data_IF_153425306373
#
_entry.id   IF_153425306373
#
_cell.length_a   1.000
_cell.length_b   1.000
_cell.length_c   1.000
_cell.angle_alpha   90.00
_cell.angle_beta   90.00
_cell.angle_gamma   90.00
#
_symmetry.space_group_name_H-M   'P 1'
#
loop_
_entity.id
_entity.type
_entity.pdbx_description
1 polymer ?
#
# COMPACT_ATOMS: atom_id res chain seq x y z
N UNK A 1 1.19 -0.91 -30.41
CA UNK A 1 0.73 -1.89 -29.88
C UNK A 1 -0.81 -1.80 -30.32
N UNK A 2 -1.41 -2.77 -29.96
CA UNK A 2 -2.95 -3.22 -30.36
C UNK A 2 -3.65 -2.13 -29.11
N UNK A 3 -4.79 -1.42 -29.14
CA UNK A 3 -5.12 -0.66 -27.93
C UNK A 3 -6.21 -1.44 -27.51
N UNK A 4 -5.83 -1.56 -25.77
CA UNK A 4 -6.34 -2.52 -25.01
C UNK A 4 -7.72 -1.65 -24.26
N UNK A 5 -9.00 -2.44 -24.21
CA UNK A 5 -10.11 -2.23 -23.64
C UNK A 5 -9.85 -3.01 -21.74
N UNK A 6 -9.74 -2.19 -20.91
CA UNK A 6 -9.30 -2.35 -19.50
C UNK A 6 -10.25 -2.11 -18.95
N UNK A 7 -10.55 -3.53 -18.12
CA UNK A 7 -11.55 -3.06 -16.93
C UNK A 7 -11.08 -3.58 -15.52
N UNK A 8 -11.11 -2.93 -14.67
CA UNK A 8 -10.23 -2.94 -13.25
C UNK A 8 -11.50 -2.78 -11.69
N UNK A 9 -11.25 -3.77 -11.37
CA UNK A 9 -11.83 -3.58 -9.85
C UNK A 9 -11.59 -4.27 -8.84
N UNK A 10 -11.99 -4.11 -7.20
CA UNK A 10 -11.84 -5.14 -6.23
C UNK A 10 -10.98 -4.52 -5.27
N UNK A 11 -9.58 -4.60 -5.15
CA UNK A 11 -9.28 -3.77 -3.77
C UNK A 11 -9.00 -2.52 -3.63
N UNK A 12 -9.15 -1.54 -4.75
CA UNK A 12 -9.22 -0.10 -4.56
C UNK A 12 -10.88 0.03 -4.46
N UNK A 13 -11.33 1.38 -3.68
CA UNK A 13 -12.57 1.79 -3.15
C UNK A 13 -12.93 3.01 -4.19
N UNK A 14 -11.85 4.05 -4.71
CA UNK A 14 -11.68 5.02 -5.80
C UNK A 14 -10.84 5.24 -5.92
N UNK A 15 -11.15 5.93 -7.21
CA UNK A 15 -9.97 7.09 -8.09
C UNK A 15 -10.47 8.19 -8.73
N UNK A 16 -9.64 9.54 -7.47
CA UNK A 16 -8.63 9.25 -6.64
C UNK A 16 -9.07 8.59 -5.29
N UNK A 17 -8.05 8.10 -4.44
CA UNK A 17 -8.69 8.02 -3.46
C UNK A 17 -9.35 8.11 -2.09
N UNK A 18 -10.19 8.13 -1.44
CA UNK A 18 -10.54 8.81 -0.49
C UNK A 18 -10.04 8.66 0.41
N UNK A 19 -10.13 9.54 1.89
CA UNK A 19 -9.25 9.26 3.20
C UNK A 19 -9.03 7.62 3.22
N UNK A 20 -8.24 7.67 4.00
CA UNK A 20 -8.10 6.02 5.22
C UNK A 20 -7.82 5.33 3.34
N UNK A 21 -7.24 5.55 2.38
CA UNK A 21 -6.82 4.55 0.81
C UNK A 21 -5.74 3.58 1.32
N UNK A 22 -5.73 2.70 1.02
CA UNK A 22 -4.64 1.38 1.22
C UNK A 22 -3.59 1.43 -0.67
N UNK A 23 -2.40 0.87 -0.12
CA UNK A 23 -2.02 -0.08 -1.46
C UNK A 23 -2.54 -0.49 -2.52
N UNK A 24 -3.83 -1.01 -2.64
CA UNK A 24 -4.39 -1.12 -3.61
C UNK A 24 -5.06 -0.09 -4.19
N UNK A 25 -5.61 0.87 -3.57
CA UNK A 25 -5.76 2.35 -3.62
C UNK A 25 -4.89 2.99 -4.43
N UNK A 26 -3.53 2.94 -3.86
CA UNK A 26 -2.49 3.82 -4.80
C UNK A 26 -2.08 3.44 -5.92
N UNK A 27 -1.91 1.78 -6.33
CA UNK A 27 -1.87 0.89 -7.41
C UNK A 27 -2.87 1.56 -8.22
N UNK A 28 -3.90 1.71 -7.79
CA UNK A 28 -5.01 2.02 -9.08
C UNK A 28 -4.91 3.49 -9.58
N UNK A 29 -4.78 4.53 -8.53
CA UNK A 29 -4.33 5.84 -8.39
C UNK A 29 -3.13 5.96 -10.01
N UNK A 30 -2.00 5.26 -9.30
CA UNK A 30 -1.07 5.79 -10.36
C UNK A 30 -1.09 4.28 -11.58
N UNK A 31 -0.96 3.31 -11.07
CA UNK A 31 -1.25 2.27 -12.60
C UNK A 31 -2.20 2.78 -13.62
N UNK A 32 -3.51 3.08 -13.45
CA UNK A 32 -4.75 3.35 -14.72
C UNK A 32 -4.36 4.32 -15.47
N UNK A 33 -4.48 5.41 -14.59
CA UNK A 33 -3.45 6.72 -15.51
C UNK A 33 -3.01 6.88 -16.55
N UNK A 34 -1.61 6.24 -16.03
CA UNK A 34 -0.46 5.81 -17.00
C UNK A 34 -0.76 5.41 -17.91
N UNK A 35 -2.00 3.69 -17.72
CA UNK A 35 -2.34 3.06 -19.12
C UNK A 35 -2.95 3.79 -19.68
N UNK A 36 -3.96 4.60 -19.29
CA UNK A 36 -4.79 5.63 -20.05
C UNK A 36 -3.50 6.74 -20.85
N UNK A 37 -3.29 7.34 -20.60
CA UNK A 37 -1.67 8.34 -21.03
C UNK A 37 -1.36 7.62 -22.53
N UNK A 38 -1.00 6.05 -22.07
CA UNK A 38 -0.41 5.60 -22.88
C UNK A 38 -1.15 4.96 -24.44
N UNK A 39 -2.24 5.67 -24.33
CA UNK A 39 -3.44 5.25 -25.40
C UNK A 39 -4.48 4.32 -25.60
N UNK A 40 -4.25 3.52 -23.78
CA UNK A 40 -5.24 2.19 -23.49
C UNK A 40 -6.15 2.95 -23.23
N UNK A 41 -8.02 2.04 -23.30
CA UNK A 41 -8.98 2.33 -22.58
C UNK A 41 -9.49 1.81 -21.51
N UNK A 42 -9.51 2.74 -20.38
CA UNK A 42 -9.58 2.17 -19.04
C UNK A 42 -10.67 2.42 -18.02
N UNK A 43 -11.67 1.51 -17.52
CA UNK A 43 -12.38 1.68 -17.36
C UNK A 43 -12.24 0.87 -15.84
N UNK A 44 -12.34 1.73 -14.31
CA UNK A 44 -11.96 1.60 -13.33
C UNK A 44 -13.96 1.59 -12.56
N UNK A 45 -13.69 0.55 -11.35
CA UNK A 45 -15.29 0.18 -10.72
C UNK A 45 -14.91 0.79 -9.44
N UNK A 46 -15.65 2.32 -9.11
CA UNK A 46 -15.57 2.31 -7.61
C UNK A 46 -17.07 2.27 -6.69
N UNK A 47 -16.71 2.46 -5.59
CA UNK A 47 -17.70 2.26 -4.64
C UNK A 47 -18.04 3.39 -3.71
N UNK A 48 -19.51 3.54 -3.79
CA UNK A 48 -20.40 4.19 -2.66
C UNK A 48 -20.73 3.70 -1.78
N UNK A 49 -20.72 4.19 -0.26
CA UNK A 49 -21.14 4.05 0.80
C UNK A 49 -22.31 4.84 1.04
N UNK A 50 -23.32 3.74 1.74
CA UNK A 50 -24.28 5.08 2.64
C UNK A 50 -23.69 5.80 3.47
N UNK A 51 -24.55 7.12 3.08
CA UNK A 51 -24.56 8.35 3.47
C UNK A 51 -23.54 9.31 2.57
N UNK A 52 -22.88 8.79 1.33
CA UNK A 52 -22.00 9.06 0.36
C UNK A 52 -23.65 10.12 -0.91
N UNK A 53 -24.21 10.98 -0.44
CA UNK A 53 -24.89 11.60 -0.85
C UNK A 53 -24.35 12.97 -2.18
N UNK A 54 -24.77 12.72 -3.13
CA UNK A 54 -24.45 13.14 -4.35
C UNK A 54 -23.10 12.96 -5.54
N UNK A 55 -22.95 11.64 -4.65
CA UNK A 55 -21.55 11.02 -5.71
C UNK A 55 -22.08 10.73 -7.08
N UNK A 56 -21.23 10.93 -7.78
CA UNK A 56 -21.38 10.46 -9.48
C UNK A 56 -21.07 9.16 -9.65
N UNK A 57 -22.23 8.76 -10.74
CA UNK A 57 -22.44 6.73 -11.00
C UNK A 57 -21.17 7.02 -12.05
N UNK A 58 -21.42 8.11 -12.46
CA UNK A 58 -19.92 8.08 -13.82
C UNK A 58 -18.93 9.30 -13.82
N UNK A 59 -17.97 8.88 -13.80
CA UNK A 59 -16.54 10.20 -13.46
C UNK A 59 -15.56 9.69 -14.51
N UNK A 60 -14.81 10.52 -14.84
CA UNK A 60 -13.20 10.57 -15.22
C UNK A 60 -12.37 11.36 -14.10
N UNK A 61 -11.32 10.10 -13.96
CA UNK A 61 -10.13 11.42 -13.84
C UNK A 61 -8.69 10.58 -14.48
N UNK A 62 -8.13 11.69 -15.34
CA UNK A 62 -7.07 11.42 -15.77
C UNK A 62 -7.03 10.39 -17.11
N UNK A 63 -7.86 10.45 -17.59
CA UNK A 63 -8.48 10.04 -19.21
C UNK A 63 -9.04 7.95 -18.26
N UNK A 64 -8.71 7.82 -16.88
CA UNK A 64 -9.69 7.01 -17.08
C UNK A 64 -10.89 6.72 -16.28
N UNK A 65 -12.29 6.82 -16.91
CA UNK A 65 -13.60 6.19 -16.60
C UNK A 65 -13.57 5.32 -15.37
N UNK A 66 -14.19 5.84 -14.50
CA UNK A 66 -14.63 5.55 -13.07
C UNK A 66 -16.57 5.26 -13.09
N UNK A 67 -16.84 4.30 -12.76
CA UNK A 67 -18.61 3.87 -12.91
C UNK A 67 -17.99 3.38 -11.53
N UNK A 68 -19.03 3.79 -10.75
CA UNK A 68 -19.26 3.74 -8.98
C UNK A 68 -20.65 2.93 -8.92
N UNK A 69 -20.73 1.83 -7.91
CA UNK A 69 -21.56 1.11 -7.85
C UNK A 69 -21.79 1.45 -5.89
N UNK A 70 -23.22 1.72 -5.72
CA UNK A 70 -23.63 1.56 -3.88
C UNK A 70 -23.81 0.05 -3.64
N UNK A 71 -22.77 0.26 -2.74
CA UNK A 71 -22.62 -0.73 -1.32
C UNK A 71 -22.90 -0.68 -0.17
N UNK A 72 -22.82 -1.85 0.71
CA UNK A 72 -22.73 -1.78 1.56
C UNK A 72 -21.83 -1.43 2.96
N UNK A 73 -22.56 -1.15 3.84
CA UNK A 73 -20.46 -0.98 4.58
C UNK A 73 -20.69 -1.68 6.03
N UNK A 74 -20.62 -2.84 5.46
CA UNK A 74 -20.04 -4.36 6.29
C UNK A 74 -18.94 -4.87 5.41
N UNK A 75 -17.63 -5.06 6.78
CA UNK A 75 -16.50 -5.44 6.03
C UNK A 75 -16.29 -6.96 5.11
N UNK A 76 -15.96 -7.23 4.15
CA UNK A 76 -16.05 -8.39 3.35
C UNK A 76 -17.15 -8.67 2.18
N UNK A 77 -18.03 -7.99 2.67
CA UNK A 77 -19.56 -7.75 2.01
C UNK A 77 -19.40 -6.80 1.23
N UNK A 78 -19.41 -5.66 1.43
CA UNK A 78 -19.21 -4.42 0.33
C UNK A 78 -18.73 -4.97 -0.47
N UNK A 79 -16.85 -5.69 -0.89
CA UNK A 79 -16.74 -5.97 -1.77
C UNK A 79 -17.08 -7.47 -2.55
N UNK A 80 -17.51 -7.84 -1.95
CA UNK A 80 -18.30 -8.93 -2.73
C UNK A 80 -19.32 -8.47 -3.52
N UNK A 81 -20.43 -7.61 -2.90
CA UNK A 81 -21.30 -6.80 -3.47
C UNK A 81 -20.78 -6.35 -4.91
N UNK A 82 -19.81 -5.49 -4.78
CA UNK A 82 -19.49 -4.41 -5.63
C UNK A 82 -18.66 -5.00 -6.37
N UNK A 83 -17.93 -6.24 -6.48
CA UNK A 83 -17.32 -6.71 -7.49
C UNK A 83 -18.32 -7.66 -8.23
N UNK A 84 -19.29 -8.17 -7.97
CA UNK A 84 -20.42 -8.93 -8.32
C UNK A 84 -21.03 -7.94 -9.45
N UNK A 85 -21.75 -6.51 -9.14
CA UNK A 85 -22.13 -5.70 -9.80
C UNK A 85 -21.37 -5.23 -11.15
N UNK A 86 -20.23 -5.16 -10.85
CA UNK A 86 -19.06 -4.77 -11.58
C UNK A 86 -18.32 -5.91 -12.83
N UNK A 87 -18.78 -7.61 -12.34
CA UNK A 87 -18.88 -8.17 -13.10
C UNK A 87 -19.58 -8.22 -14.26
N UNK A 88 -21.24 -8.30 -13.73
CA UNK A 88 -22.12 -7.72 -14.50
C UNK A 88 -22.64 -6.94 -15.35
N UNK A 89 -21.80 -5.99 -14.80
CA UNK A 89 -21.94 -4.49 -15.63
C UNK A 89 -21.15 -4.85 -17.15
N UNK A 90 -19.35 -5.57 -17.18
CA UNK A 90 -18.51 -6.07 -17.75
C UNK A 90 -19.06 -6.96 -18.70
N UNK A 91 -19.80 -8.12 -18.36
CA UNK A 91 -20.19 -9.27 -19.27
C UNK A 91 -21.60 -8.79 -20.26
N UNK A 92 -22.50 -7.71 -19.50
CA UNK A 92 -23.81 -7.67 -19.92
C UNK A 92 -23.41 -6.57 -21.14
N UNK A 93 -22.84 -5.32 -21.17
CA UNK A 93 -22.15 -3.85 -21.45
C UNK A 93 -21.14 -4.49 -22.50
N UNK A 94 -20.26 -5.85 -22.41
CA UNK A 94 -19.35 -5.87 -22.72
C UNK A 94 -18.51 -4.64 -23.01
N UNK A 95 -17.90 -4.66 -21.75
CA UNK A 95 -16.60 -3.26 -21.31
C UNK A 95 -15.77 -3.21 -21.68
N UNK A 96 -14.87 -4.04 -21.52
CA UNK A 96 -13.60 -4.83 -21.83
C UNK A 96 -13.74 -5.90 -22.35
N UNK A 97 -12.37 -5.98 -22.79
CA UNK A 97 -11.52 -7.63 -23.13
C UNK A 97 -10.64 -7.98 -21.95
N UNK A 98 -10.18 -7.23 -21.31
CA UNK A 98 -9.06 -7.41 -19.88
C UNK A 98 -9.89 -6.73 -19.13
N UNK A 99 -9.53 -8.13 -18.00
CA UNK A 99 -10.24 -7.56 -16.54
C UNK A 99 -9.46 -7.62 -15.77
N UNK A 100 -8.78 -6.80 -14.76
CA UNK A 100 -7.95 -6.64 -14.10
C UNK A 100 -8.64 -6.38 -12.40
N UNK A 101 -8.00 -7.73 -11.85
CA UNK A 101 -9.05 -7.96 -10.58
C UNK A 101 -7.35 -7.90 -9.37
N UNK A 102 -7.59 -6.36 -8.68
CA UNK A 102 -7.40 -6.32 -7.46
C UNK A 102 -7.64 -7.32 -6.69
N UNK A 103 -6.79 -8.13 -5.56
CA UNK A 103 -6.76 -9.01 -4.68
C UNK A 103 -7.60 -10.12 -5.08
N UNK A 104 -6.57 -11.41 -4.38
CA UNK A 104 -7.00 -12.65 -5.06
C UNK A 104 -8.15 -13.34 -4.34
N UNK A 105 -8.74 -12.23 -3.62
CA UNK A 105 -10.05 -12.75 -2.64
C UNK A 105 -11.56 -12.52 -3.65
N UNK A 106 -10.86 -12.21 -4.95
CA UNK A 106 -12.04 -11.21 -6.04
C UNK A 106 -12.13 -12.70 -6.96
N UNK A 107 -10.90 -13.65 -7.35
CA UNK A 107 -10.64 -14.42 -8.07
C UNK A 107 -12.14 -15.43 -8.42
N UNK A 108 -12.82 -15.31 -7.24
CA UNK A 108 -13.87 -16.14 -7.79
C UNK A 108 -14.71 -15.61 -8.69
N UNK A 109 -14.70 -14.03 -8.90
CA UNK A 109 -15.21 -13.62 -10.32
C UNK A 109 -14.63 -13.75 -11.59
N UNK A 110 -13.43 -14.32 -11.28
CA UNK A 110 -12.56 -14.66 -12.83
C UNK A 110 -13.61 -15.74 -13.27
N UNK A 111 -13.53 -17.13 -12.63
CA UNK A 111 -14.62 -17.96 -13.43
C UNK A 111 -15.28 -17.89 -14.24
N UNK A 112 -15.89 -16.36 -13.39
CA UNK A 112 -17.38 -16.17 -14.63
C UNK A 112 -16.86 -14.98 -15.46
N UNK A 113 -15.96 -14.62 -15.67
CA UNK A 113 -15.29 -13.50 -16.49
C UNK A 113 -14.68 -14.18 -17.56
N UNK A 114 -14.18 -15.05 -17.15
CA UNK A 114 -14.10 -16.29 -18.23
C UNK A 114 -14.53 -17.13 -19.17
N UNK A 115 -15.51 -17.40 -18.34
CA UNK A 115 -16.99 -18.23 -19.27
C UNK A 115 -17.77 -17.37 -20.25
N UNK A 116 -17.65 -16.20 -20.26
CA UNK A 116 -18.30 -14.86 -21.10
C UNK A 116 -16.70 -14.64 -21.80
N UNK A 117 -15.54 -15.35 -21.97
CA UNK A 117 -14.29 -14.87 -23.03
C UNK A 117 -13.50 -13.31 -22.54
N UNK A 118 -13.74 -13.36 -21.10
CA UNK A 118 -12.50 -11.84 -20.73
C UNK A 118 -11.55 -12.71 -20.13
N UNK A 119 -10.15 -11.68 -20.82
CA UNK A 119 -9.13 -11.83 -20.22
C UNK A 119 -9.35 -11.80 -18.63
N UNK A 120 -8.48 -12.40 -18.02
CA UNK A 120 -8.46 -12.48 -16.35
C UNK A 120 -6.96 -11.98 -16.21
N UNK A 121 -6.58 -11.18 -15.36
CA UNK A 121 -5.72 -10.89 -14.51
C UNK A 121 -6.19 -10.82 -13.21
N UNK A 122 -5.07 -10.94 -12.41
CA UNK A 122 -5.24 -10.81 -10.69
C UNK A 122 -3.81 -10.67 -9.97
N UNK A 123 -4.27 -9.14 -9.67
CA UNK A 123 -2.93 -8.99 -8.54
C UNK A 123 -3.13 -9.26 -7.16
N UNK A 124 -2.28 -10.45 -6.47
CA UNK A 124 -1.98 -10.99 -5.54
C UNK A 124 -0.97 -10.19 -4.55
N UNK A 125 -1.25 -9.52 -3.46
CA UNK A 125 -0.85 -8.94 -2.79
C UNK A 125 -0.46 -9.31 -1.70
N UNK A 126 -0.38 -9.07 -0.28
CA UNK A 126 -0.23 -10.26 0.99
C UNK A 126 -1.10 -11.07 1.15
N UNK A 127 -0.42 -11.96 2.17
CA UNK A 127 -0.93 -13.54 2.83
C UNK A 127 -2.14 -13.03 3.63
N UNK A 128 -3.33 -12.35 2.99
CA UNK A 128 -4.23 -12.03 4.02
C UNK A 128 -4.67 -13.00 4.87
N UNK A 129 -4.71 -14.02 4.49
CA UNK A 129 -5.61 -15.66 5.19
C UNK A 129 -4.24 -16.13 6.50
N UNK A 130 -3.33 -15.12 6.74
CA UNK A 130 -2.29 -15.48 7.95
C UNK A 130 -2.87 -14.00 8.85
N UNK A 131 -3.34 -13.34 8.47
CA UNK A 131 -3.75 -11.80 9.52
C UNK A 131 -4.67 -12.06 10.61
N UNK A 132 -4.20 -12.11 11.89
CA UNK A 132 -4.97 -12.03 12.92
C UNK A 132 -6.13 -11.76 12.50
N UNK A 133 -6.71 -10.65 12.51
CA UNK A 133 -8.26 -9.83 12.43
C UNK A 133 -9.01 -10.96 11.84
N UNK A 134 -8.76 -11.67 11.06
CA UNK A 134 -9.63 -12.17 10.05
C UNK A 134 -10.19 -13.73 11.18
N UNK A 135 -11.54 -14.04 11.37
CA UNK A 135 -12.18 -14.95 11.94
C UNK A 135 -11.73 -16.19 10.95
N UNK A 136 -12.40 -17.45 11.39
CA UNK A 136 -11.67 -18.71 11.03
C UNK A 136 -12.26 -18.71 9.63
N UNK A 137 -13.96 -18.62 9.36
CA UNK A 137 -14.88 -19.10 8.06
C UNK A 137 -13.92 -17.63 6.75
N UNK A 138 -13.45 -16.44 7.08
CA UNK A 138 -13.12 -15.62 6.52
C UNK A 138 -11.41 -16.70 6.22
N UNK A 139 -11.00 -16.80 7.01
CA UNK A 139 -9.42 -18.13 6.38
C UNK A 139 -9.72 -19.10 5.91
N UNK A 140 -10.83 -19.58 6.02
CA UNK A 140 -11.08 -20.05 4.84
C UNK A 140 -11.61 -20.17 3.42
N UNK A 141 -11.89 -18.87 3.51
CA UNK A 141 -12.68 -17.97 2.07
C UNK A 141 -11.14 -17.88 1.49
N UNK A 142 -10.38 -17.31 2.37
CA UNK A 142 -9.09 -17.09 1.57
C UNK A 142 -8.54 -18.38 1.50
N UNK A 143 -8.44 -19.03 1.88
CA UNK A 143 -7.63 -20.07 1.12
C UNK A 143 -8.34 -20.89 0.05
N UNK A 144 -9.62 -21.19 0.14
CA UNK A 144 -10.39 -21.32 -1.15
C UNK A 144 -10.32 -20.67 -2.53
N UNK A 145 -10.19 -19.27 -1.95
CA UNK A 145 -9.80 -18.23 -2.91
C UNK A 145 -8.24 -17.94 -3.53
N UNK A 146 -7.57 -18.47 -2.99
CA UNK A 146 -6.05 -19.15 -3.33
C UNK A 146 -5.84 -20.23 -4.42
N UNK A 147 -6.72 -20.99 -4.35
CA UNK A 147 -6.98 -22.19 -5.39
C UNK A 147 -7.70 -21.69 -6.48
N UNK A 148 -8.56 -20.72 -6.31
CA UNK A 148 -9.47 -20.08 -7.99
C UNK A 148 -8.28 -18.97 -8.50
N UNK A 149 -7.28 -18.37 -7.43
CA UNK A 149 -6.43 -17.49 -7.72
C UNK A 149 -5.16 -17.95 -8.86
N UNK A 150 -4.55 -19.56 -8.47
CA UNK A 150 -3.56 -20.24 -8.81
C UNK A 150 -4.04 -20.94 -10.06
N UNK A 151 -5.86 -21.05 -10.51
CA UNK A 151 -5.82 -21.97 -11.80
C UNK A 151 -6.53 -21.46 -12.32
N UNK A 152 -7.87 -19.97 -12.03
CA UNK A 152 -8.83 -19.66 -13.04
C UNK A 152 -8.19 -18.31 -13.72
N UNK A 153 -7.32 -17.71 -13.44
CA UNK A 153 -6.62 -15.91 -14.28
C UNK A 153 -5.88 -16.58 -15.37
N UNK A 154 -6.01 -16.02 -16.51
CA UNK A 154 -4.95 -15.87 -17.25
C UNK A 154 -3.34 -15.70 -16.94
N UNK A 155 -3.52 -15.12 -15.66
CA UNK A 155 -1.54 -14.83 -15.29
C UNK A 155 -2.38 -13.91 -14.16
N UNK A 156 -1.84 -14.47 -13.26
CA UNK A 156 -1.25 -13.75 -11.43
C UNK A 156 -0.08 -13.04 -11.23
N UNK A 157 -0.19 -11.72 -11.16
CA UNK A 157 0.74 -10.88 -10.70
C UNK A 157 0.96 -10.64 -9.33
N UNK A 158 2.34 -11.19 -8.72
CA UNK A 158 2.60 -10.42 -7.28
C UNK A 158 3.05 -9.37 -7.09
N UNK A 159 3.01 -8.46 -6.39
CA UNK A 159 3.81 -7.75 -6.17
C UNK A 159 4.76 -7.23 -4.83
N UNK A 160 4.73 -8.50 -4.10
CA UNK A 160 5.59 -9.47 -3.21
C UNK A 160 6.55 -10.71 -3.74
N UNK A 161 7.63 -10.99 -3.60
CA UNK A 161 8.15 -12.14 -3.85
C UNK A 161 8.45 -13.15 -2.94
N UNK A 162 8.00 -12.86 -1.35
CA UNK A 162 7.71 -14.17 -0.64
C UNK A 162 5.81 -14.61 -0.73
N UNK A 163 5.37 -13.82 -1.05
CA UNK A 163 3.68 -14.48 -1.31
C UNK A 163 3.62 -15.06 -2.60
N UNK A 164 4.49 -14.48 -3.68
CA UNK A 164 4.77 -14.98 -4.71
C UNK A 164 5.93 -16.93 -4.79
N UNK A 165 6.91 -16.55 -4.01
CA UNK A 165 7.27 -17.54 -3.98
C UNK A 165 6.35 -18.81 -3.23
N UNK A 166 5.71 -18.45 -1.73
CA UNK A 166 4.39 -19.28 -1.62
C UNK A 166 3.60 -19.99 -2.33
N UNK A 167 3.13 -19.14 -3.46
CA UNK A 167 2.28 -19.62 -4.42
C UNK A 167 2.99 -20.86 -5.02
N UNK A 168 3.99 -20.36 -5.56
CA UNK A 168 5.11 -21.14 -6.68
C UNK A 168 5.53 -22.46 -6.15
N UNK A 169 5.34 -22.53 -4.46
CA UNK A 169 5.76 -24.19 -3.98
C UNK A 169 4.83 -24.61 -3.63
N UNK A 170 3.43 -24.06 -3.32
CA UNK A 170 2.12 -24.84 -2.86
C UNK A 170 1.28 -25.31 -4.24
N UNK A 171 1.63 -24.44 -4.95
CA UNK A 171 0.85 -24.93 -6.49
C UNK A 171 1.66 -25.27 -7.48
N UNK A 172 3.39 -25.72 -7.80
CA UNK A 172 3.51 -26.04 -8.78
C UNK A 172 3.60 -24.89 -9.65
N UNK A 173 3.83 -23.90 -9.89
CA UNK A 173 3.19 -22.91 -10.90
C UNK A 173 4.43 -21.43 -10.89
N UNK A 174 4.84 -20.69 -12.15
CA UNK A 174 5.09 -19.73 -12.12
C UNK A 174 4.46 -18.82 -12.42
N UNK A 175 4.85 -17.56 -11.78
CA UNK A 175 3.55 -16.56 -11.70
C UNK A 175 4.45 -15.31 -11.80
N UNK A 176 4.19 -14.22 -12.30
CA UNK A 176 4.60 -12.97 -12.79
C UNK A 176 4.85 -12.09 -11.46
N UNK A 177 5.97 -11.58 -11.40
CA UNK A 177 6.16 -10.72 -10.25
C UNK A 177 6.05 -9.05 -10.90
N UNK A 178 5.07 -8.24 -10.14
CA UNK A 178 5.38 -6.84 -10.40
C UNK A 178 5.35 -5.57 -8.81
N UNK A 179 6.51 -5.12 -8.62
CA UNK A 179 5.99 -4.53 -7.82
C UNK A 179 5.36 -3.41 -7.88
N UNK A 180 5.38 -2.57 -6.59
CA UNK A 180 5.03 -1.52 -6.77
C UNK A 180 5.65 -0.04 -7.29
N UNK A 181 5.29 0.77 -7.79
CA UNK A 181 6.52 2.03 -8.25
C UNK A 181 6.40 2.87 -6.99
N UNK A 182 7.67 3.50 -7.12
CA UNK A 182 7.84 5.03 -6.30
C UNK A 182 7.88 6.39 -7.39
N UNK A 183 7.03 7.15 -7.07
CA UNK A 183 7.12 8.50 -7.61
C UNK A 183 6.85 9.53 -6.39
N UNK A 184 7.11 10.37 -6.24
CA UNK A 184 7.03 11.12 -5.24
C UNK A 184 7.27 12.38 -5.79
N UNK A 185 6.49 13.22 -5.97
CA UNK A 185 6.05 14.48 -6.19
C UNK A 185 5.78 15.40 -5.23
N UNK A 186 6.45 16.06 -4.44
CA UNK A 186 6.25 17.36 -3.57
C UNK A 186 5.77 18.48 -4.46
N UNK A 187 4.33 19.10 -4.82
CA UNK A 187 3.90 20.57 -5.65
C UNK A 187 3.71 21.55 -4.69
N UNK A 188 3.65 21.22 -3.59
CA UNK A 188 3.49 22.27 -2.42
C UNK A 188 4.84 22.35 -1.55
N UNK A 189 5.04 23.67 -1.02
CA UNK A 189 6.99 23.73 -0.58
C UNK A 189 6.07 24.34 0.91
N UNK A 190 4.85 24.11 1.37
CA UNK A 190 4.28 24.93 2.40
C UNK A 190 4.99 24.33 4.03
N UNK A 191 5.37 25.03 4.55
CA UNK A 191 6.41 24.96 6.01
C UNK A 191 5.28 25.45 7.26
N UNK A 192 3.92 25.64 6.58
CA UNK A 192 2.68 25.26 7.87
C UNK A 192 2.58 24.36 8.39
N UNK A 193 2.83 22.95 7.87
CA UNK A 193 2.30 21.25 8.74
C UNK A 193 3.37 21.42 9.57
N UNK A 194 4.63 21.98 9.70
CA UNK A 194 5.75 22.17 10.91
C UNK A 194 5.14 23.30 11.96
N UNK A 195 4.69 23.97 11.65
CA UNK A 195 4.28 24.83 12.99
C UNK A 195 2.79 24.28 13.85
N UNK A 196 1.67 24.15 12.70
CA UNK A 196 0.99 23.08 13.04
C UNK A 196 0.79 21.37 14.21
N UNK A 197 2.53 21.31 13.43
CA UNK A 197 2.44 19.60 14.19
C UNK A 197 3.29 20.67 15.95
N UNK A 198 3.96 21.82 15.53
CA UNK A 198 5.06 21.78 16.79
C UNK A 198 6.16 21.62 16.67
N UNK A 199 6.77 21.10 15.20
CA UNK A 199 8.06 20.58 15.51
C UNK A 199 8.73 21.12 14.22
N UNK A 200 9.95 20.72 14.05
CA UNK A 200 11.13 22.03 12.86
C UNK A 200 11.83 20.59 11.98
N UNK A 201 12.12 20.92 11.24
CA UNK A 201 12.78 20.26 9.86
C UNK A 201 13.70 19.85 10.62
N UNK A 202 14.16 18.27 10.47
CA UNK A 202 15.30 17.50 11.36
C UNK A 202 15.19 17.37 12.70
N UNK A 203 14.31 17.73 13.24
CA UNK A 203 14.12 17.77 14.64
C UNK A 203 13.25 16.96 15.14
N UNK A 204 13.24 15.33 14.57
CA UNK A 204 11.49 14.51 14.82
C UNK A 204 12.17 13.14 14.36
N UNK A 205 11.66 12.39 15.03
CA UNK A 205 11.33 10.95 14.57
C UNK A 205 10.29 10.56 13.93
N UNK A 206 9.65 9.86 12.59
CA UNK A 206 8.36 9.85 12.34
C UNK A 206 7.83 8.36 11.95
N UNK A 207 7.01 8.13 11.67
CA UNK A 207 6.36 6.84 11.22
C UNK A 207 4.64 7.63 10.89
N UNK A 208 4.40 6.84 9.61
CA UNK A 208 3.12 7.42 9.03
C UNK A 208 2.38 6.27 8.64
N UNK A 209 1.36 5.66 9.27
CA UNK A 209 0.24 4.66 9.34
C UNK A 209 -0.76 4.19 10.10
N UNK A 210 -1.80 2.97 9.70
CA UNK A 210 -2.25 2.72 10.59
C UNK A 210 -1.68 2.43 11.75
N UNK A 211 -2.39 2.27 13.38
CA UNK A 211 -2.31 1.95 14.63
C UNK A 211 -2.93 0.66 14.58
N UNK A 212 -2.29 -0.36 14.50
CA UNK A 212 -2.85 -2.02 14.34
C UNK A 212 -1.24 -2.56 14.91
N UNK A 213 -1.48 -3.47 15.43
CA UNK A 213 -0.51 -4.49 16.46
C UNK A 213 0.58 -4.88 15.08
N UNK A 214 0.26 -5.40 13.75
CA UNK A 214 1.08 -5.71 12.57
C UNK A 214 2.01 -4.31 12.24
N UNK A 215 1.77 -2.88 12.59
CA UNK A 215 2.98 -2.43 12.47
C UNK A 215 3.36 -1.96 13.63
N UNK A 216 3.48 -2.47 14.46
CA UNK A 216 4.54 -2.48 15.83
C UNK A 216 4.62 -0.96 16.47
N UNK A 217 3.74 -0.30 16.57
CA UNK A 217 3.67 1.53 16.96
C UNK A 217 4.21 0.99 18.48
N UNK A 218 3.43 0.28 19.06
CA UNK A 218 3.76 0.09 20.34
C UNK A 218 5.42 -0.11 20.61
N UNK A 219 6.07 -0.76 19.59
CA UNK A 219 7.29 -1.03 19.96
C UNK A 219 8.42 0.17 19.93
N UNK A 220 8.02 0.84 18.83
CA UNK A 220 8.33 2.09 18.62
C UNK A 220 8.37 3.34 20.04
N UNK A 221 6.72 3.69 20.25
CA UNK A 221 6.42 4.37 21.42
C UNK A 221 7.48 3.71 22.62
N UNK A 222 7.73 2.12 23.24
CA UNK A 222 8.85 1.55 24.58
C UNK A 222 10.19 1.83 23.95
N UNK A 223 10.31 2.13 22.65
CA UNK A 223 11.86 2.07 22.26
C UNK A 223 12.36 3.21 22.50
N UNK A 224 11.52 4.51 21.66
CA UNK A 224 11.81 5.80 21.80
C UNK A 224 11.48 6.50 23.61
N UNK A 225 10.95 6.15 24.61
CA UNK A 225 10.66 6.33 25.75
C UNK A 225 12.26 5.64 26.28
N UNK A 226 12.97 5.01 26.08
CA UNK A 226 14.50 4.12 26.30
C UNK A 226 15.37 5.36 26.14
N UNK A 227 15.44 6.13 24.85
CA UNK A 227 16.58 6.70 24.28
C UNK A 227 16.04 8.19 25.27
N UNK A 228 17.14 8.76 25.27
CA UNK A 228 18.04 10.13 25.67
C UNK A 228 18.28 11.04 24.54
N UNK A 229 17.15 11.81 23.92
CA UNK A 229 16.94 12.11 23.15
C UNK A 229 16.19 13.91 23.08
N UNK A 230 16.68 14.97 22.68
CA UNK A 230 15.50 16.35 22.81
C UNK A 230 14.60 16.46 21.64
N UNK A 231 14.86 15.35 20.53
CA UNK A 231 13.81 15.24 19.17
C UNK A 231 13.24 14.75 19.36
N UNK A 232 12.13 14.98 18.96
CA UNK A 232 10.32 14.59 18.66
C UNK A 232 10.24 13.23 18.15
N UNK A 233 9.22 12.54 18.65
CA UNK A 233 8.70 11.66 17.84
C UNK A 233 7.16 11.44 17.55
N UNK A 234 7.14 11.46 16.04
CA UNK A 234 5.78 11.98 15.76
C UNK A 234 5.39 11.17 14.99
N UNK A 235 3.68 10.65 15.50
CA UNK A 235 3.32 9.28 14.82
C UNK A 235 1.72 9.68 14.42
N UNK A 236 1.70 9.38 13.01
CA UNK A 236 0.77 9.88 11.62
C UNK A 236 0.39 9.17 11.76
N UNK A 237 -1.29 9.25 12.21
CA UNK A 237 -2.26 7.83 11.29
C UNK A 237 -3.17 7.88 12.50
N UNK A 238 -3.57 6.57 13.10
CA UNK A 238 -4.30 6.10 14.03
C UNK A 238 -5.55 4.89 13.49
N UNK A 239 -6.35 4.69 13.49
CA UNK A 239 -7.57 3.65 13.49
C UNK A 239 -8.96 4.11 13.19
N UNK A 240 -9.50 3.66 12.07
CA UNK A 240 -11.12 4.21 11.13
C UNK A 240 -11.71 4.03 12.44
N UNK A 241 -11.91 3.10 13.86
CA UNK A 241 -12.80 3.27 14.93
C UNK A 241 -11.81 2.83 15.67
N UNK A 242 -11.48 3.76 16.72
CA UNK A 242 -10.43 3.84 17.68
C UNK A 242 -10.79 2.30 18.40
N UNK A 243 -9.41 1.50 18.76
CA UNK A 243 -9.22 0.25 19.07
C UNK A 243 -8.29 0.42 20.20
N UNK A 244 -8.86 -0.92 21.43
CA UNK A 244 -7.75 -0.80 22.53
C UNK A 244 -6.69 -1.12 22.41
N UNK A 245 -6.09 -1.50 21.24
CA UNK A 245 -4.33 -1.38 21.19
C UNK A 245 -4.27 0.28 20.55
N UNK A 246 -4.97 0.91 19.96
CA UNK A 246 -4.68 2.14 19.74
C UNK A 246 -4.52 3.25 21.10
N UNK A 247 -5.58 3.04 22.03
CA UNK A 247 -5.53 3.74 23.11
C UNK A 247 -4.71 3.56 24.10
N UNK A 248 -3.87 2.26 23.84
CA UNK A 248 -2.85 1.90 24.96
C UNK A 248 -1.77 2.46 23.95
N UNK A 249 -1.43 2.03 22.85
CA UNK A 249 -0.06 3.27 22.17
C UNK A 249 0.13 4.59 22.87
N UNK A 250 -1.58 5.45 22.85
CA UNK A 250 -1.69 6.71 22.45
C UNK A 250 -1.43 6.50 24.45
N UNK A 251 -1.58 6.16 25.03
CA UNK A 251 -1.74 6.17 26.76
C UNK A 251 0.18 6.21 27.09
N UNK A 252 0.55 7.45 26.64
CA UNK A 252 2.06 7.82 27.19
C UNK A 252 2.05 8.92 27.66
N UNK A 253 2.63 9.05 29.08
CA UNK A 253 2.95 10.56 29.46
C UNK A 253 4.29 11.50 28.99
N UNK A 254 4.75 10.82 28.20
CA UNK A 254 6.51 11.43 27.72
C UNK A 254 5.65 12.46 26.86
N UNK A 255 6.08 13.35 26.63
CA UNK A 255 5.51 14.61 26.35
C UNK A 255 6.53 14.90 24.89
N UNK A 256 7.51 14.25 24.71
CA UNK A 256 8.22 14.37 22.63
C UNK A 256 7.66 13.49 22.43
N UNK A 257 6.49 12.80 22.48
CA UNK A 257 5.53 11.80 21.54
C UNK A 257 4.60 12.51 21.12
N UNK A 258 4.54 12.73 19.93
CA UNK A 258 2.76 13.39 19.16
C UNK A 258 2.35 12.68 18.65
N UNK A 259 1.32 12.60 18.62
CA UNK A 259 -0.34 12.11 18.27
C UNK A 259 -0.82 13.14 17.26
N UNK A 260 -0.58 13.73 15.91
CA UNK A 260 -1.44 14.69 15.38
C UNK A 260 -2.20 14.55 14.73
N UNK A 261 -2.93 12.76 14.65
CA UNK A 261 -3.84 12.18 13.71
C UNK A 261 -3.65 12.13 11.98
N UNK A 262 -3.96 11.89 11.85
CA UNK A 262 -4.39 11.61 9.90
C UNK A 262 -3.81 13.13 8.95
N UNK A 263 -2.29 12.99 8.25
CA UNK A 263 -2.38 14.01 7.85
C UNK A 263 -2.06 13.31 6.27
N UNK A 264 -2.26 13.81 5.26
CA UNK A 264 -2.50 13.40 3.84
C UNK A 264 -1.66 14.29 2.40
N UNK A 265 -1.63 13.50 1.74
CA UNK A 265 -1.37 14.47 0.66
C UNK A 265 0.17 15.00 0.70
N UNK A 266 0.44 16.18 0.46
CA UNK A 266 2.01 16.69 0.22
C UNK A 266 2.15 17.06 1.52
N UNK A 267 1.58 17.26 2.25
CA UNK A 267 1.94 16.98 4.18
C UNK A 267 2.86 16.11 4.55
N UNK A 268 2.44 15.05 4.31
CA UNK A 268 2.56 13.70 4.53
C UNK A 268 4.29 13.49 3.70
N UNK A 269 4.51 13.80 2.90
CA UNK A 269 5.46 13.62 1.85
C UNK A 269 6.34 14.59 2.20
N UNK A 270 6.39 16.15 2.66
CA UNK A 270 6.79 17.32 3.36
C UNK A 270 7.37 16.81 4.37
N UNK A 271 6.69 16.14 6.01
CA UNK A 271 6.84 15.45 6.68
C UNK A 271 8.02 14.31 6.80
N UNK A 272 7.71 13.48 5.43
CA UNK A 272 9.12 12.41 5.46
C UNK A 272 10.07 13.14 4.63
N UNK A 273 10.04 14.02 3.86
CA UNK A 273 11.63 14.57 3.60
C UNK A 273 12.26 15.08 4.47
N UNK A 274 11.22 16.08 5.46
CA UNK A 274 12.17 16.49 6.64
C UNK A 274 12.15 15.67 7.60
N UNK A 275 12.25 14.66 7.60
CA UNK A 275 12.18 13.71 8.81
C UNK A 275 13.96 13.82 9.51
N UNK A 276 14.11 13.62 10.89
CA UNK A 276 15.44 13.65 10.87
C UNK A 276 16.10 11.93 10.69
N UNK A 277 14.86 11.01 10.97
CA UNK A 277 14.58 9.58 11.00
C UNK A 277 13.55 9.50 10.40
N UNK A 278 12.98 8.44 9.23
CA UNK A 278 11.66 7.97 9.75
C UNK A 278 12.31 6.21 9.93
N UNK A 279 10.69 5.73 10.94
CA UNK A 279 10.77 4.57 11.65
C UNK A 279 9.98 3.87 10.84
N UNK A 280 9.99 2.67 10.35
CA UNK A 280 8.65 1.37 10.05
C UNK A 280 9.02 0.40 11.55
N UNK A 281 8.65 0.14 12.42
CA UNK A 281 8.68 -0.97 13.30
C UNK A 281 7.92 -2.23 12.84
N UNK A 282 7.31 -2.39 11.77
CA UNK A 282 6.60 -3.55 11.53
C UNK A 282 6.98 -4.86 11.44
N UNK A 283 5.53 -5.95 11.93
CA UNK A 283 5.66 -6.76 12.35
C UNK A 283 5.62 -7.56 11.09
N UNK A 284 4.58 -7.20 10.14
CA UNK A 284 4.17 -7.80 9.29
C UNK A 284 3.84 -6.93 8.17
N UNK A 285 4.30 -7.44 6.48
CA UNK A 285 4.40 -6.02 6.19
C UNK A 285 3.59 -7.23 4.62
N UNK A 286 2.90 -6.38 3.55
CA UNK A 286 3.32 -6.64 1.96
C UNK A 286 4.30 -5.63 1.50
N UNK A 287 4.56 -5.39 0.23
CA UNK A 287 5.23 -4.83 0.11
C UNK A 287 4.86 -3.29 0.39
N UNK A 288 5.41 -2.67 1.17
CA UNK A 288 5.10 -1.56 1.80
C UNK A 288 5.61 -0.20 0.91
N UNK A 289 4.43 0.56 0.50
CA UNK A 289 4.17 1.95 -0.51
C UNK A 289 5.22 3.33 0.56
N UNK A 290 4.87 2.97 1.05
CA UNK A 290 5.30 3.67 2.57
C UNK A 290 7.21 4.27 2.24
N UNK A 291 7.79 2.71 2.39
CA UNK A 291 9.30 2.55 2.54
C UNK A 291 9.62 3.03 1.17
N UNK A 292 8.92 2.87 0.02
CA UNK A 292 9.26 2.92 -1.21
C UNK A 292 9.41 4.81 -1.49
N UNK A 293 7.82 4.97 -0.68
CA UNK A 293 7.75 6.66 -0.26
C UNK A 293 8.90 7.63 0.17
N UNK A 294 9.24 6.90 1.49
CA UNK A 294 10.86 7.17 2.56
C UNK A 294 11.70 7.74 1.54
N UNK A 295 12.19 6.17 1.53
CA UNK A 295 13.50 5.91 0.06
C UNK A 295 13.64 7.20 -0.91
N UNK A 296 12.61 7.12 -1.40
CA UNK A 296 12.24 8.01 -2.90
C UNK A 296 12.39 9.24 -2.72
N UNK A 297 12.02 9.90 -1.51
CA UNK A 297 12.15 11.33 -0.73
C UNK A 297 13.91 10.98 -0.27
N UNK A 298 14.65 10.20 0.01
CA UNK A 298 15.47 10.54 0.17
C UNK A 298 15.83 10.87 1.82
N UNK A 299 14.70 9.97 2.36
CA UNK A 299 14.82 10.13 3.94
C UNK A 299 15.71 8.94 4.81
N UNK A 300 16.38 9.50 5.67
CA UNK A 300 16.87 8.17 6.64
C UNK A 300 15.96 7.67 7.28
N UNK A 301 15.84 6.04 7.02
CA UNK A 301 15.58 5.25 7.34
C UNK A 301 15.82 4.14 8.56
N UNK A 302 15.20 3.73 9.68
CA UNK A 302 15.09 2.67 10.05
C UNK A 302 13.87 1.45 10.23
N UNK A 303 14.23 0.29 9.81
CA UNK A 303 13.15 -0.84 9.46
C UNK A 303 13.07 -2.10 9.97
N UNK A 304 12.00 -2.50 10.52
CA UNK A 304 12.45 -4.23 11.39
C UNK A 304 13.25 -4.75 10.25
N UNK A 305 13.72 -5.93 10.77
CA UNK A 305 14.63 -6.50 9.84
C UNK A 305 13.84 -7.74 8.71
N UNK A 306 12.36 -8.08 8.78
CA UNK A 306 11.55 -8.70 7.97
C UNK A 306 12.03 -8.84 6.36
N UNK A 307 11.63 -9.55 6.03
CA UNK A 307 12.41 -9.95 4.39
C UNK A 307 11.69 -9.24 3.61
N UNK A 308 10.27 -8.70 3.82
CA UNK A 308 9.66 -7.50 3.03
C UNK A 308 10.29 -6.05 2.98
N UNK A 309 10.83 -5.70 4.42
CA UNK A 309 11.69 -4.23 4.37
C UNK A 309 13.33 -4.88 3.83
N UNK A 310 13.31 -5.79 4.02
CA UNK A 310 14.63 -6.17 3.28
C UNK A 310 15.04 -6.35 1.58
N UNK A 311 14.18 -6.99 1.13
CA UNK A 311 13.78 -7.02 -0.06
C UNK A 311 13.51 -5.34 -0.60
N UNK A 312 13.29 -4.24 0.02
CA UNK A 312 13.02 -3.10 -0.45
C UNK A 312 14.47 -2.21 -0.41
N UNK A 313 14.61 -2.17 0.98
CA UNK A 313 15.85 -1.65 1.28
C UNK A 313 17.36 -2.16 0.29
N UNK A 314 17.43 -2.88 0.92
CA UNK A 314 18.34 -3.62 0.45
C UNK A 314 19.38 -3.52 1.93
N UNK A 315 20.69 -2.83 1.50
CA UNK A 315 21.50 -2.43 2.96
C UNK A 315 21.49 -0.80 2.90
N UNK A 316 20.66 -0.39 2.61
CA UNK A 316 20.60 0.98 2.62
C UNK A 316 19.48 2.05 2.83
N UNK A 317 19.30 0.81 4.23
CA UNK A 317 18.24 1.07 5.50
C UNK A 317 19.25 0.74 6.72
N UNK A 318 19.24 1.44 7.83
CA UNK A 318 19.35 0.80 9.07
C UNK A 318 18.43 0.05 9.56
N UNK A 319 18.88 -1.34 9.70
CA UNK A 319 18.04 -2.60 10.49
C UNK A 319 17.73 -3.05 11.76
N UNK A 320 16.72 -3.29 12.39
CA UNK A 320 16.54 -3.41 14.11
C UNK A 320 15.79 -5.26 13.54
N UNK A 321 16.04 -5.72 15.16
CA UNK A 321 15.40 -7.00 14.90
C UNK A 321 14.27 -7.03 15.35
N UNK A 322 13.01 -7.61 14.59
CA UNK A 322 11.78 -7.43 14.32
C UNK A 322 11.22 -7.64 15.69
N UNK A 323 10.28 -6.81 16.19
CA UNK A 323 9.72 -7.18 17.20
C UNK A 323 10.35 -6.86 18.73
N UNK A 324 11.78 -6.49 18.71
CA UNK A 324 12.27 -6.26 19.51
C UNK A 324 12.13 -4.46 20.10
N UNK A 325 11.73 -3.57 21.22
CA UNK A 325 12.26 -2.56 21.14
C UNK A 325 13.68 -1.76 21.75
N UNK A 326 14.42 -2.56 22.56
CA UNK A 326 15.53 -2.52 23.14
C UNK A 326 16.26 -2.21 21.72
N UNK A 327 16.78 -3.43 20.91
CA UNK A 327 16.87 -3.08 19.69
C UNK A 327 16.78 -1.93 18.84
N UNK A 328 15.36 -1.89 18.74
CA UNK A 328 15.03 -0.55 17.57
C UNK A 328 15.98 0.51 18.63
N UNK A 329 15.88 0.66 19.82
CA UNK A 329 16.52 1.83 21.05
C UNK A 329 17.72 1.81 20.70
N UNK A 330 18.69 1.08 20.44
CA UNK A 330 20.11 0.94 20.20
C UNK A 330 20.31 1.53 18.56
N UNK A 331 19.35 1.10 18.04
CA UNK A 331 19.27 1.49 16.37
C UNK A 331 18.95 3.15 16.45
N UNK A 332 17.84 3.95 17.28
CA UNK A 332 17.86 4.73 17.10
C UNK A 332 18.53 5.83 17.49
N UNK A 333 19.36 5.26 18.98
CA UNK A 333 20.57 5.89 19.67
C UNK A 333 21.65 6.20 18.38
N UNK A 334 21.92 4.73 17.60
CA UNK A 334 22.98 5.02 16.44
C UNK A 334 22.78 6.08 15.43
N UNK A 335 21.27 6.38 15.20
CA UNK A 335 21.16 6.99 14.09
C UNK A 335 22.09 8.40 14.46
N UNK A 336 21.26 9.03 15.82
CA UNK A 336 21.73 9.97 16.32
C UNK A 336 23.33 10.67 16.50
N UNK A 337 23.48 9.52 16.59
CA UNK A 337 25.75 9.59 16.86
C UNK A 337 26.14 9.19 15.19
N UNK A 338 25.42 8.68 14.16
CA UNK A 338 26.00 8.65 12.88
C UNK A 338 25.05 9.44 12.01
N UNK A 339 25.25 10.30 11.95
CA UNK A 339 24.56 11.63 10.95
C UNK A 339 25.12 11.65 9.83
N UNK A 340 26.51 11.56 9.29
CA UNK A 340 26.59 11.48 8.56
C UNK A 340 26.29 9.90 7.06
N UNK A 341 26.76 8.73 8.34
CA UNK A 341 26.19 7.49 7.35
C UNK A 341 24.95 6.85 7.15
N UNK A 342 23.84 7.62 7.75
CA UNK A 342 22.61 7.05 7.41
C UNK A 342 22.60 8.01 6.81
N UNK A 343 22.83 9.59 6.43
CA UNK A 343 22.49 10.27 5.14
C UNK A 343 22.87 9.41 3.66
N UNK A 344 24.05 9.28 3.81
CA UNK A 344 25.10 8.28 2.99
C UNK A 344 24.28 7.24 2.63
N UNK A 345 23.68 6.32 3.17
CA UNK A 345 22.54 5.08 2.75
C UNK A 345 21.13 5.82 2.51
N UNK A 346 20.33 6.86 3.17
CA UNK A 346 19.63 7.71 2.34
C UNK A 346 19.43 7.77 1.00
N UNK A 347 20.81 8.92 0.73
CA UNK A 347 21.21 8.72 -0.71
C UNK A 347 21.20 7.47 -1.67
N UNK A 348 21.91 6.55 -1.18
CA UNK A 348 21.90 5.42 -1.92
C UNK A 348 20.91 4.91 -2.27
N UNK A 349 19.71 4.45 -1.40
CA UNK A 349 18.55 4.08 -1.21
C UNK A 349 17.56 4.55 -2.16
N UNK A 350 17.61 6.31 -2.15
CA UNK A 350 16.71 6.88 -3.21
C UNK A 350 17.04 6.58 -4.72
N UNK A 351 18.59 6.73 -4.97
CA UNK A 351 19.13 6.21 -6.59
C UNK A 351 18.65 4.78 -6.97
N UNK A 352 18.89 3.94 -6.08
CA UNK A 352 18.28 2.26 -5.90
C UNK A 352 16.97 2.30 -6.08
N UNK A 353 16.19 3.12 -5.24
CA UNK A 353 14.45 2.68 -5.73
C UNK A 353 13.76 3.90 -6.72
N UNK A 354 14.38 4.48 -7.43
CA UNK A 354 14.23 5.55 -8.12
C UNK A 354 14.66 4.39 -9.63
N UNK A 355 15.50 3.98 -9.70
CA UNK A 355 15.71 2.79 -10.34
C UNK A 355 14.81 1.86 -10.33
N UNK A 356 14.62 0.69 -9.65
CA UNK A 356 14.24 -0.35 -9.67
C UNK A 356 12.91 -0.40 -9.39
N UNK A 357 12.11 1.03 -8.64
CA UNK A 357 10.83 1.14 -8.86
C UNK A 357 10.21 1.83 -9.55
N UNK A 358 10.59 2.24 -10.76
CA UNK A 358 9.63 3.28 -11.46
C UNK A 358 8.39 3.18 -12.28
N UNK A 359 7.72 3.81 -11.74
CA UNK A 359 6.19 3.30 -12.17
C UNK A 359 5.81 3.43 -13.70
N UNK A 360 6.56 4.33 -14.85
CA UNK A 360 6.62 4.16 -15.86
C UNK A 360 6.75 2.45 -16.70
N UNK A 361 8.21 1.95 -16.09
CA UNK A 361 8.72 0.62 -16.17
C UNK A 361 7.51 -0.19 -15.49
N UNK A 362 6.93 0.01 -14.30
CA UNK A 362 6.32 -0.68 -14.14
C UNK A 362 5.17 -0.92 -14.90
N UNK A 363 4.49 0.26 -15.48
CA UNK A 363 3.35 0.32 -16.52
C UNK A 363 3.26 -0.16 -17.31
N UNK A 364 4.55 -0.55 -18.13
CA UNK A 364 4.99 -1.25 -19.08
C UNK A 364 5.09 -2.64 -19.07
N UNK A 365 5.35 -2.92 -18.06
CA UNK A 365 5.16 -4.52 -17.47
C UNK A 365 3.83 -4.95 -17.45
N UNK A 366 3.21 -4.15 -16.83
CA UNK A 366 1.65 -4.60 -16.97
C UNK A 366 1.13 -4.96 -18.02
N UNK A 367 1.06 -3.17 -19.05
CA UNK A 367 0.78 -3.61 -20.34
C UNK A 367 1.13 -4.81 -21.02
N UNK A 368 2.40 -4.84 -20.87
CA UNK A 368 2.96 -6.38 -21.75
C UNK A 368 2.31 -7.20 -21.10
N UNK A 369 2.23 -7.87 -20.24
CA UNK A 369 1.35 -8.88 -18.94
C UNK A 369 0.08 -8.74 -19.57
N UNK A 370 -1.02 -7.86 -19.97
CA UNK A 370 -2.28 -7.68 -20.29
C UNK A 370 -2.56 -7.57 -21.97
N UNK A 371 -1.51 -7.85 -22.60
CA UNK A 371 -1.27 -7.84 -24.05
C UNK A 371 -1.13 -9.36 -24.54
N UNK A 372 -0.55 -9.76 -23.80
CA UNK A 372 -0.32 -11.51 -23.84
C UNK A 372 -1.29 -12.17 -24.04
N UNK A 373 -1.21 -12.86 -25.20
CA UNK A 373 -2.30 -13.77 -26.01
C UNK A 373 -1.95 -14.98 -24.90
#
# INVERSE_FOLDING_TARGET
>A
MTKLRIAAFGGFRSIPPKEGGGGADKLALELYPRIARKGHEVIAYGRIYPGEHGMPRISEYEGVKIISFRTVHRAGFDTLFHSFKATLDIIVKNRADVVHLQSGANSIWALFLRLFGKKVYVSQFAMDWKRAIWPWYAKMFYHFSNYLTAFVPNKVIFDNIYTKDYFEKKFHRHYDFVPYGSEVKITSESDAVFKTIGVKPGDYYLFVGRFIPDKGVHLLVEAFQKVKTDKKLVLIGGSPTPTDYEKKVMDTSDERIIFPGYIYGDDTNILIKNAFVYVQPSLIEGLSPVILTVMGLGAPLICSDIVENKFITGENATHFRTGSADDLAEKITYTFNNQDQIRILAEKGQKDILERFNWDTITDQYIKIFSNK
#
